data_IF_090221521908
#
_entry.id   IF_090221521908
#
_cell.length_a   1.000
_cell.length_b   1.000
_cell.length_c   1.000
_cell.angle_alpha   90.00
_cell.angle_beta   90.00
_cell.angle_gamma   90.00
#
_symmetry.space_group_name_H-M   'P 1'
#
loop_
_entity.id
_entity.type
_entity.pdbx_description
1 polymer ?
#
# COMPACT_ATOMS: atom_id res chain seq x y z
N UNK A 1 0.00 35.72 65.75
CA UNK A 1 -0.73 36.31 64.34
C UNK A 1 0.30 37.05 63.83
N UNK A 2 0.56 36.15 62.74
CA UNK A 2 1.52 37.10 61.19
C UNK A 2 1.42 35.64 60.64
N UNK A 3 1.10 35.11 59.75
CA UNK A 3 0.84 33.60 58.69
C UNK A 3 1.30 34.42 57.35
N UNK A 4 2.22 34.65 56.92
CA UNK A 4 2.43 34.67 55.57
C UNK A 4 3.17 33.71 54.67
N UNK A 5 2.29 33.09 54.01
CA UNK A 5 1.52 33.26 52.51
C UNK A 5 2.64 33.02 51.11
N UNK A 6 2.92 31.60 51.54
CA UNK A 6 4.21 31.72 49.95
C UNK A 6 2.89 31.50 48.92
N UNK A 7 2.96 31.93 47.41
CA UNK A 7 2.40 32.10 46.63
C UNK A 7 2.74 30.68 45.57
N UNK A 8 2.05 29.93 45.14
CA UNK A 8 2.24 28.57 44.66
C UNK A 8 2.98 28.69 43.47
N UNK A 9 3.90 27.53 42.99
CA UNK A 9 4.23 27.98 41.71
C UNK A 9 3.00 26.95 40.89
N UNK A 10 2.33 27.96 40.05
CA UNK A 10 1.39 27.56 38.74
C UNK A 10 2.27 26.61 37.85
N UNK A 11 2.16 25.34 38.14
CA UNK A 11 2.38 24.54 36.20
C UNK A 11 2.11 25.11 35.37
N UNK A 12 2.72 26.03 34.82
CA UNK A 12 2.74 25.67 33.10
C UNK A 12 2.90 24.65 32.22
N UNK A 13 1.72 23.48 32.25
CA UNK A 13 1.85 22.06 31.70
C UNK A 13 1.94 22.80 29.86
N UNK A 14 3.35 22.69 29.50
CA UNK A 14 3.94 22.72 27.74
C UNK A 14 3.05 21.78 27.58
N UNK A 15 1.88 21.63 26.69
CA UNK A 15 0.86 21.66 25.99
C UNK A 15 2.07 21.08 24.67
N UNK A 16 2.70 20.13 24.57
CA UNK A 16 3.56 19.63 23.75
C UNK A 16 2.51 19.35 22.16
N UNK A 17 2.51 20.04 21.57
CA UNK A 17 1.78 20.22 19.77
C UNK A 17 3.00 19.36 19.19
N UNK A 18 3.12 18.62 19.29
CA UNK A 18 3.88 17.17 18.29
C UNK A 18 2.97 16.86 17.19
N UNK A 19 2.85 17.70 16.48
CA UNK A 19 1.86 17.89 15.01
C UNK A 19 3.33 18.25 13.95
N UNK A 20 4.55 17.71 13.87
CA UNK A 20 4.70 17.59 12.20
C UNK A 20 5.51 16.30 12.17
N UNK A 21 4.79 15.17 11.35
CA UNK A 21 5.14 14.06 10.48
C UNK A 21 6.05 15.10 9.57
N UNK A 22 7.45 14.54 10.09
CA UNK A 22 8.02 14.74 8.92
C UNK A 22 8.95 14.39 7.89
N UNK A 23 7.89 14.54 7.11
CA UNK A 23 7.99 13.99 5.34
C UNK A 23 9.45 13.36 5.46
N UNK A 24 9.88 12.19 5.48
CA UNK A 24 11.49 11.80 4.60
C UNK A 24 11.72 12.22 3.40
N UNK A 25 13.21 13.23 3.52
CA UNK A 25 13.52 13.44 2.46
C UNK A 25 13.65 12.84 1.16
N UNK A 26 14.02 11.69 1.19
CA UNK A 26 13.50 10.59 0.53
C UNK A 26 12.21 10.27 -0.60
N UNK A 27 11.48 10.30 0.29
CA UNK A 27 10.21 10.26 -0.14
C UNK A 27 9.53 10.61 -1.70
N UNK A 28 9.62 9.66 -2.67
CA UNK A 28 9.65 9.54 -4.15
C UNK A 28 8.23 9.60 -4.47
N UNK A 29 7.57 10.39 -5.37
CA UNK A 29 6.48 10.41 -5.76
C UNK A 29 6.34 9.11 -7.24
N UNK A 30 7.39 8.40 -7.49
CA UNK A 30 7.44 7.28 -8.44
C UNK A 30 8.92 6.30 -8.01
N UNK A 31 8.72 5.04 -8.12
CA UNK A 31 9.30 3.73 -8.13
C UNK A 31 9.37 3.10 -9.34
N UNK A 32 10.75 2.69 -9.85
CA UNK A 32 11.07 1.95 -10.67
C UNK A 32 10.96 0.74 -9.90
N UNK A 33 11.61 -0.13 -10.91
CA UNK A 33 11.33 -1.77 -10.50
C UNK A 33 12.62 -2.41 -9.88
N UNK A 34 13.37 -1.60 -9.84
CA UNK A 34 14.74 -1.80 -9.36
C UNK A 34 14.71 -0.81 -7.75
N UNK A 35 13.83 -0.04 -7.24
CA UNK A 35 13.01 0.27 -6.39
C UNK A 35 12.44 -0.33 -5.55
N UNK A 36 11.36 -1.53 -6.10
CA UNK A 36 10.42 -2.18 -5.73
C UNK A 36 11.27 -3.39 -5.27
N UNK A 37 12.16 -4.06 -5.78
CA UNK A 37 13.07 -4.98 -5.27
C UNK A 37 13.96 -4.64 -4.38
N UNK A 38 14.42 -3.14 -4.17
CA UNK A 38 15.02 -3.11 -2.75
C UNK A 38 14.01 -2.97 -1.93
N UNK A 39 12.69 -2.94 -1.87
CA UNK A 39 11.47 -2.97 -0.94
C UNK A 39 10.72 -4.20 -0.75
N UNK A 40 11.37 -5.24 -1.73
CA UNK A 40 11.02 -6.50 -1.58
C UNK A 40 12.22 -6.95 -0.38
N UNK A 41 13.40 -6.73 -0.80
CA UNK A 41 14.92 -7.11 0.01
C UNK A 41 14.44 -6.41 1.20
N UNK A 42 13.85 -5.21 1.83
CA UNK A 42 13.58 -4.62 2.80
C UNK A 42 14.70 -3.70 3.49
N UNK A 43 14.94 -2.98 1.64
CA UNK A 43 16.27 -2.08 1.80
C UNK A 43 16.16 -0.62 1.76
N UNK A 44 14.40 -0.77 1.47
CA UNK A 44 13.99 0.66 1.06
C UNK A 44 13.24 1.44 2.40
N UNK A 45 12.39 0.90 2.95
CA UNK A 45 11.69 0.89 4.33
C UNK A 45 12.81 0.44 5.57
N UNK A 46 13.57 0.25 5.61
CA UNK A 46 14.31 -0.14 6.66
C UNK A 46 14.02 -1.44 7.10
N UNK A 47 14.79 -2.63 8.51
CA UNK A 47 14.51 -3.19 8.77
C UNK A 47 13.15 -3.86 9.65
N UNK A 48 12.53 -4.53 9.64
CA UNK A 48 11.02 -4.64 10.36
C UNK A 48 9.79 -4.13 10.13
N UNK A 49 10.29 -3.26 8.65
CA UNK A 49 9.26 -2.51 7.92
C UNK A 49 8.71 -3.57 7.17
N UNK A 50 7.62 -2.48 6.25
CA UNK A 50 6.77 -3.05 5.12
C UNK A 50 7.98 -3.41 3.91
N UNK A 51 7.57 -4.54 3.66
CA UNK A 51 7.78 -5.04 2.01
C UNK A 51 7.12 -5.70 1.21
N UNK A 52 7.20 -5.30 -0.49
CA UNK A 52 6.91 -5.83 -1.11
C UNK A 52 7.08 -7.76 -1.45
N UNK A 53 6.24 -8.33 -2.12
CA UNK A 53 6.77 -9.98 -2.25
C UNK A 53 8.20 -9.53 -3.21
N UNK A 54 8.60 -11.06 -3.64
CA UNK A 54 9.63 -11.02 -4.02
C UNK A 54 8.85 -11.44 -5.96
N UNK A 55 9.96 -11.09 -7.49
CA UNK A 55 9.85 -11.91 -8.36
C UNK A 55 9.22 -13.18 -8.14
N UNK A 56 8.00 -13.64 -9.01
CA UNK A 56 7.25 -14.65 -8.75
C UNK A 56 5.68 -14.18 -8.23
N UNK A 57 5.78 -13.48 -7.45
CA UNK A 57 4.85 -13.22 -6.44
C UNK A 57 4.69 -11.49 -6.39
N UNK A 58 5.43 -10.59 -6.97
CA UNK A 58 5.65 -9.15 -7.08
C UNK A 58 4.83 -9.08 -8.73
N UNK A 59 3.63 -8.29 -7.89
CA UNK A 59 2.56 -7.85 -9.45
C UNK A 59 2.60 -6.87 -9.93
N UNK A 60 3.80 -6.33 -9.74
CA UNK A 60 3.60 -4.65 -10.53
C UNK A 60 5.34 -4.91 -10.71
N UNK A 61 5.50 -3.59 -12.06
CA UNK A 61 6.53 -3.45 -12.45
C UNK A 61 7.39 -1.78 -12.11
N UNK A 62 6.26 -1.24 -11.78
CA UNK A 62 6.35 0.49 -11.53
C UNK A 62 5.39 0.96 -10.24
N UNK A 63 5.67 1.88 -9.59
CA UNK A 63 4.43 2.79 -9.23
C UNK A 63 4.67 3.92 -9.84
N UNK A 64 4.05 4.51 -11.07
CA UNK A 64 4.47 5.75 -11.53
C UNK A 64 3.62 6.96 -10.59
N UNK A 65 3.11 6.58 -9.96
CA UNK A 65 2.58 7.80 -8.83
C UNK A 65 2.21 7.17 -7.73
N UNK A 66 2.79 8.45 -6.55
CA UNK A 66 1.97 8.20 -5.30
C UNK A 66 1.94 9.27 -4.38
N UNK A 67 0.92 9.84 -4.03
CA UNK A 67 0.76 10.84 -3.28
C UNK A 67 -0.32 10.65 -1.80
N UNK A 68 0.12 11.32 -1.03
CA UNK A 68 -0.79 11.43 0.38
C UNK A 68 -2.03 12.33 0.66
N UNK A 69 -2.08 12.64 -0.90
CA UNK A 69 -3.83 13.29 -0.85
C UNK A 69 -4.03 13.23 -2.12
N UNK A 70 -5.23 13.38 -2.84
CA UNK A 70 -5.67 13.27 -3.90
C UNK A 70 -6.13 11.96 -3.98
N UNK A 71 -6.86 11.18 -5.22
CA UNK A 71 -7.87 9.90 -5.03
C UNK A 71 -9.16 10.32 -4.80
N UNK A 72 -9.89 8.92 -4.97
CA UNK A 72 -11.65 9.49 -4.74
C UNK A 72 -11.99 9.83 -3.37
N UNK A 73 -11.14 9.96 -2.67
CA UNK A 73 -11.67 10.55 -0.87
C UNK A 73 -10.86 11.33 -0.16
N UNK A 74 -9.59 11.87 -1.36
CA UNK A 74 -8.62 13.35 -0.68
C UNK A 74 -7.81 12.70 -0.02
N UNK A 75 -7.33 11.96 0.03
CA UNK A 75 -6.78 10.88 1.33
C UNK A 75 -5.15 10.01 0.62
N UNK A 76 -5.03 10.59 -0.36
CA UNK A 76 -3.72 9.89 -1.27
C UNK A 76 -4.39 8.80 -2.16
N UNK A 77 -3.47 8.71 -3.18
CA UNK A 77 -3.61 7.69 -4.23
C UNK A 77 -2.16 7.25 -4.73
N UNK A 78 -2.14 5.96 -5.20
CA UNK A 78 -1.36 5.65 -5.99
C UNK A 78 -1.84 4.60 -7.40
N UNK A 79 -0.84 5.03 -8.67
CA UNK A 79 -0.90 4.55 -9.70
C UNK A 79 0.42 3.53 -9.58
N UNK A 80 0.33 2.58 -10.37
CA UNK A 80 1.37 1.62 -10.67
C UNK A 80 0.45 0.31 -11.74
N UNK A 81 1.75 0.28 -12.10
CA UNK A 81 1.83 -0.99 -13.35
C UNK A 81 2.22 -1.90 -13.69
N UNK A 82 2.14 -2.64 -14.21
CA UNK A 82 2.52 -4.23 -14.57
C UNK A 82 2.61 -4.36 -16.16
N UNK A 83 3.88 -4.48 -16.64
CA UNK A 83 3.62 -4.75 -18.07
C UNK A 83 3.44 -6.35 -18.51
N UNK A 84 2.48 -6.59 -19.79
CA UNK A 84 2.09 -7.98 -20.29
C UNK A 84 2.69 -8.82 -20.96
N UNK A 85 3.54 -9.72 -21.01
CA UNK A 85 4.13 -10.49 -21.49
C UNK A 85 3.96 -12.09 -21.54
N UNK A 86 3.64 -12.67 -22.59
CA UNK A 86 3.26 -13.58 -23.30
C UNK A 86 3.65 -14.74 -22.22
N UNK A 87 5.32 -14.66 -21.55
CA UNK A 87 6.26 -15.84 -21.00
C UNK A 87 5.71 -15.22 -19.88
N UNK A 88 5.12 -14.30 -19.07
CA UNK A 88 4.82 -14.22 -17.64
C UNK A 88 4.21 -15.59 -17.70
N UNK A 89 4.81 -16.31 -16.40
CA UNK A 89 4.90 -17.66 -15.54
C UNK A 89 4.06 -18.19 -15.34
N UNK A 90 2.94 -17.38 -14.96
CA UNK A 90 1.10 -17.70 -14.53
C UNK A 90 0.71 -18.28 -16.04
N UNK A 91 0.60 -17.50 -16.77
CA UNK A 91 0.09 -17.91 -18.28
C UNK A 91 0.39 -19.49 -18.65
N UNK A 92 1.32 -19.72 -18.28
CA UNK A 92 1.75 -21.07 -19.16
C UNK A 92 0.76 -22.63 -17.79
N UNK A 93 1.11 -21.58 -16.85
CA UNK A 93 0.12 -23.08 -15.73
C UNK A 93 -1.41 -22.37 -15.69
N UNK A 94 -2.14 -21.61 -15.91
CA UNK A 94 -3.36 -20.92 -15.88
C UNK A 94 -3.94 -20.25 -17.33
N UNK A 95 -4.54 -21.24 -17.61
CA UNK A 95 -4.61 -22.42 -17.38
C UNK A 95 -4.08 -23.01 -19.07
N UNK A 96 -3.35 -24.48 -19.42
CA UNK A 96 -2.10 -24.60 -20.27
C UNK A 96 -2.85 -24.47 -21.49
N UNK A 97 -4.21 -24.57 -22.34
CA UNK A 97 -5.22 -24.16 -23.26
C UNK A 97 -5.97 -23.05 -23.37
N UNK A 98 -6.20 -22.59 -22.32
CA UNK A 98 -6.71 -20.91 -22.12
C UNK A 98 -6.15 -20.07 -21.29
N UNK A 99 -4.96 -19.95 -21.73
CA UNK A 99 -4.19 -18.73 -20.59
C UNK A 99 -4.56 -17.21 -20.30
N UNK A 100 -4.58 -17.17 -19.06
CA UNK A 100 -5.23 -15.97 -18.76
C UNK A 100 -4.76 -15.46 -16.96
N UNK A 101 -4.54 -14.62 -16.89
CA UNK A 101 -3.73 -13.96 -15.47
C UNK A 101 -4.64 -13.90 -14.45
N UNK A 102 -4.10 -15.14 -13.71
CA UNK A 102 -4.89 -16.03 -12.11
C UNK A 102 -5.53 -14.32 -11.56
N UNK A 103 -7.17 -13.81 -11.58
CA UNK A 103 -7.69 -12.36 -10.83
C UNK A 103 -7.37 -12.61 -9.56
N UNK A 104 -6.21 -13.69 -8.81
CA UNK A 104 -6.20 -13.31 -7.80
C UNK A 104 -4.87 -13.05 -7.78
N UNK A 105 -4.15 -12.71 -8.09
CA UNK A 105 -2.73 -11.74 -8.47
C UNK A 105 -3.15 -10.69 -8.62
N UNK A 106 -3.60 -10.33 -10.10
CA UNK A 106 -4.15 -8.97 -9.80
C UNK A 106 -4.81 -8.10 -8.58
N UNK A 107 -5.55 -9.12 -7.21
CA UNK A 107 -6.05 -8.51 -6.36
C UNK A 107 -4.98 -8.22 -5.32
N UNK A 108 -4.52 -9.49 -5.31
CA UNK A 108 -2.93 -9.36 -4.58
C UNK A 108 -1.92 -8.51 -4.46
N UNK A 109 -1.87 -7.34 -5.72
CA UNK A 109 -1.35 -6.61 -6.56
C UNK A 109 -1.66 -4.97 -5.46
N UNK A 110 -3.19 -5.32 -5.22
CA UNK A 110 -3.58 -3.94 -4.68
C UNK A 110 -3.28 -4.15 -3.07
N UNK A 111 -3.56 -5.27 -2.64
CA UNK A 111 -3.12 -5.30 -1.21
C UNK A 111 -1.58 -4.50 -1.19
N UNK A 112 -0.79 -5.14 -2.27
CA UNK A 112 0.66 -4.73 -2.24
C UNK A 112 0.86 -3.19 -2.40
N UNK A 113 0.47 -2.89 -3.03
CA UNK A 113 -0.08 -0.88 -3.18
C UNK A 113 -0.02 -0.49 -1.64
N UNK A 114 -1.53 -1.08 -1.10
CA UNK A 114 -1.53 -0.44 -0.11
C UNK A 114 -0.71 -1.17 1.11
N UNK A 115 -0.46 -2.26 1.46
CA UNK A 115 1.17 -2.22 2.01
C UNK A 115 2.10 -1.29 2.41
N UNK A 116 2.76 -0.73 0.84
CA UNK A 116 3.40 -0.16 0.36
C UNK A 116 3.23 1.43 0.72
N UNK A 117 2.31 2.00 0.48
CA UNK A 117 1.78 2.94 0.86
C UNK A 117 1.82 3.64 2.49
N UNK A 118 1.35 2.66 3.67
CA UNK A 118 1.62 2.47 4.70
C UNK A 118 2.83 3.07 4.90
N UNK A 119 3.76 1.98 4.32
CA UNK A 119 5.33 1.97 5.01
C UNK A 119 5.86 3.41 4.53
N UNK A 120 5.47 3.80 3.25
CA UNK A 120 5.51 4.83 2.33
C UNK A 120 5.51 6.26 3.10
N UNK A 121 4.40 6.11 4.19
CA UNK A 121 4.05 6.96 4.99
C UNK A 121 4.46 6.98 6.13
N UNK A 122 5.68 6.19 6.53
CA UNK A 122 6.50 6.18 7.44
C UNK A 122 5.88 5.03 8.76
N UNK A 123 4.72 4.48 8.33
CA UNK A 123 4.61 3.90 9.33
C UNK A 123 5.61 2.56 10.00
N UNK A 124 5.56 1.77 11.08
CA UNK A 124 6.84 0.28 11.28
C UNK A 124 5.83 -0.23 11.01
N UNK A 125 6.23 -1.62 11.10
CA UNK A 125 5.43 -2.82 10.46
C UNK A 125 5.78 -3.52 9.71
N UNK A 126 5.83 -5.11 9.94
CA UNK A 126 5.15 -5.81 8.49
C UNK A 126 3.98 -6.07 7.88
N UNK A 127 3.51 -6.15 6.89
CA UNK A 127 2.45 -6.06 6.06
C UNK A 127 1.70 -7.34 6.27
N UNK A 128 0.18 -7.17 6.55
CA UNK A 128 -0.39 -8.48 6.31
C UNK A 128 -2.05 -7.62 5.89
N UNK A 129 -2.42 -8.81 4.60
CA UNK A 129 -3.59 -8.81 3.82
C UNK A 129 -4.53 -8.80 5.12
N UNK A 130 -5.66 -8.27 5.43
CA UNK A 130 -6.81 -8.16 6.07
C UNK A 130 -7.97 -8.74 5.64
N UNK A 131 -8.41 -8.94 4.57
CA UNK A 131 -9.27 -9.32 3.53
C UNK A 131 -9.42 -8.62 2.82
N UNK A 132 -10.92 -7.99 2.34
CA UNK A 132 -12.01 -6.82 1.05
C UNK A 132 -12.79 -6.95 1.71
N UNK A 133 -13.84 -6.19 1.44
CA UNK A 133 -15.45 -6.22 1.38
C UNK A 133 -16.05 -6.94 -0.13
N UNK A 134 -15.89 -5.84 -1.01
CA UNK A 134 -16.18 -6.26 -2.12
C UNK A 134 -15.41 -6.47 -3.22
N UNK A 135 -15.46 -7.70 -4.21
CA UNK A 135 -14.43 -7.48 -5.37
C UNK A 135 -15.10 -8.42 -6.57
N UNK A 136 -15.08 -7.64 -7.75
CA UNK A 136 -15.61 -7.60 -8.66
C UNK A 136 -15.08 -7.91 -10.08
N UNK A 137 -15.11 -9.04 -10.87
CA UNK A 137 -14.10 -9.51 -11.44
C UNK A 137 -15.16 -9.09 -13.08
N UNK A 138 -14.69 -8.26 -14.03
CA UNK A 138 -16.21 -7.64 -15.31
C UNK A 138 -15.05 -8.47 -16.35
N UNK A 139 -13.86 -8.41 -16.42
CA UNK A 139 -13.07 -8.83 -17.64
C UNK A 139 -11.85 -9.81 -17.35
N UNK A 140 -10.90 -9.97 -18.52
CA UNK A 140 -9.58 -10.37 -18.19
C UNK A 140 -8.39 -10.38 -18.80
N UNK A 141 -7.40 -10.61 -18.11
CA UNK A 141 -5.50 -9.81 -18.54
C UNK A 141 -5.34 -11.44 -19.58
N UNK A 142 -5.22 -11.11 -21.09
CA UNK A 142 -4.52 -12.05 -21.87
C UNK A 142 -3.24 -11.70 -22.30
N UNK A 143 -2.49 -13.06 -22.89
CA UNK A 143 -1.07 -12.61 -23.11
C UNK A 143 -1.17 -11.88 -24.47
N UNK A 144 -2.24 -11.34 -24.80
CA UNK A 144 -1.56 -10.46 -26.27
C UNK A 144 -1.84 -9.06 -25.58
N UNK A 145 -2.27 -9.16 -23.95
CA UNK A 145 -2.57 -7.36 -23.78
C UNK A 145 -0.85 -6.78 -23.43
N UNK A 146 -1.27 -5.48 -23.21
CA UNK A 146 0.36 -4.78 -23.35
C UNK A 146 0.65 -4.21 -21.37
N UNK A 147 -0.50 -3.93 -20.82
CA UNK A 147 -0.32 -3.42 -19.55
C UNK A 147 -1.30 -3.25 -18.28
N UNK A 148 -1.12 -3.56 -17.58
CA UNK A 148 -2.00 -3.52 -16.19
C UNK A 148 -2.24 -2.42 -15.77
N UNK A 149 -2.56 -1.57 -14.97
CA UNK A 149 -2.88 -0.62 -14.22
C UNK A 149 -3.50 -0.53 -13.26
N UNK A 150 -2.74 -0.37 -11.87
CA UNK A 150 -3.66 -0.48 -10.95
C UNK A 150 -3.96 0.96 -10.60
N UNK A 151 -5.23 1.51 -9.87
CA UNK A 151 -5.33 2.83 -9.06
C UNK A 151 -6.15 2.36 -7.82
N UNK A 152 -5.23 2.77 -6.72
CA UNK A 152 -5.87 2.72 -5.38
C UNK A 152 -6.30 4.25 -4.99
N UNK A 153 -7.27 4.36 -4.18
CA UNK A 153 -7.72 5.84 -3.60
C UNK A 153 -8.30 5.30 -2.06
N UNK A 154 -7.03 5.65 -1.37
CA UNK A 154 -6.49 5.93 0.21
C UNK A 154 -8.31 6.05 0.81
N UNK A 155 -8.65 5.36 1.33
CA UNK A 155 -10.39 6.10 2.06
C UNK A 155 -10.04 6.13 3.41
N UNK A 156 -9.02 5.47 4.01
CA UNK A 156 -8.67 5.86 5.69
C UNK A 156 -7.22 4.82 5.38
N UNK A 157 -6.92 6.02 6.96
CA UNK A 157 -5.48 5.19 7.63
C UNK A 157 -5.83 4.99 9.21
N UNK A 158 -5.50 4.52 9.68
CA UNK A 158 -5.50 4.69 11.13
C UNK A 158 -4.13 4.55 11.85
N UNK A 159 -3.10 5.10 12.26
CA UNK A 159 -1.93 5.19 12.85
C UNK A 159 -2.19 4.95 14.54
N UNK A 160 -2.62 3.94 15.18
CA UNK A 160 -2.64 3.77 16.56
C UNK A 160 -1.65 2.34 16.84
N UNK A 161 -2.22 1.57 17.99
CA UNK A 161 -1.27 0.28 18.15
C UNK A 161 -1.06 -0.48 16.83
N UNK A 162 -2.60 -0.62 16.32
CA UNK A 162 -1.69 -1.30 15.21
C UNK A 162 -2.12 -0.11 13.99
N UNK A 163 -1.26 0.07 12.90
CA UNK A 163 -1.54 0.87 11.49
C UNK A 163 -2.56 -0.06 10.68
N UNK A 164 -3.58 0.49 10.19
CA UNK A 164 -4.23 -0.11 9.28
C UNK A 164 -4.93 1.11 8.30
N UNK A 165 -4.89 0.40 6.89
CA UNK A 165 -5.10 0.76 5.82
C UNK A 165 -6.59 0.36 4.48
N UNK A 166 -7.30 1.39 4.76
CA UNK A 166 -8.19 1.21 3.88
C UNK A 166 -8.69 1.75 3.06
N UNK A 167 -8.85 1.01 1.42
CA UNK A 167 -8.56 1.75 0.28
C UNK A 167 -9.71 0.72 -1.05
N UNK A 168 -9.64 1.78 -1.32
CA UNK A 168 -10.79 1.21 -2.90
C UNK A 168 -9.29 0.89 -4.06
N UNK A 169 -10.15 -0.12 -5.01
CA UNK A 169 -9.14 0.13 -6.02
C UNK A 169 -10.07 -0.60 -7.25
N UNK A 170 -8.98 0.15 -8.46
CA UNK A 170 -9.73 -0.08 -9.88
C UNK A 170 -8.32 -0.74 -10.42
N UNK A 171 -8.84 -2.15 -11.35
CA UNK A 171 -7.33 -2.53 -12.11
C UNK A 171 -8.20 -2.59 -13.59
N UNK A 172 -6.99 -1.87 -14.96
CA UNK A 172 -7.34 -2.02 -15.73
C UNK A 172 -6.44 -2.81 -16.62
N UNK A 173 -7.01 -3.09 -17.82
CA UNK A 173 -5.95 -3.25 -18.57
C UNK A 173 -5.82 -2.93 -20.43
N UNK A 174 -5.02 -2.34 -20.54
CA UNK A 174 -5.03 -1.87 -21.57
C UNK A 174 -5.86 -0.17 -22.02
N UNK A 175 -6.94 0.19 -20.86
CA UNK A 175 -7.38 1.63 -20.90
C UNK A 175 -8.33 0.90 -19.98
N UNK A 176 -9.24 -0.33 -19.90
CA UNK A 176 -10.27 -0.63 -19.70
C UNK A 176 -10.77 -1.46 -18.53
N UNK A 177 -11.36 -0.93 -17.91
CA UNK A 177 -11.62 -1.22 -16.22
C UNK A 177 -12.17 -2.89 -16.19
N UNK A 178 -11.47 -3.74 -15.37
CA UNK A 178 -11.63 -5.27 -15.54
C UNK A 178 -12.39 -5.33 -14.13
N UNK A 179 -11.75 -5.12 -12.89
CA UNK A 179 -11.67 -5.12 -11.63
C UNK A 179 -12.03 -4.15 -10.20
N UNK A 180 -12.98 -4.37 -9.80
CA UNK A 180 -12.87 -3.74 -8.76
C UNK A 180 -13.18 -4.29 -7.76
N UNK A 181 -12.24 -3.31 -6.43
CA UNK A 181 -12.18 -3.40 -4.91
C UNK A 181 -12.18 -3.12 -4.10
N UNK A 182 -13.17 -3.31 -3.19
CA UNK A 182 -14.08 -2.00 -2.13
C UNK A 182 -13.68 -2.62 -0.40
N UNK A 183 -13.24 -1.76 -0.07
CA UNK A 183 -12.52 -1.89 1.60
C UNK A 183 -11.69 -2.68 1.57
N UNK A 184 -10.62 -2.44 0.61
CA UNK A 184 -9.73 -3.56 0.78
C UNK A 184 -8.82 -3.18 2.34
N UNK A 185 -8.10 -4.06 3.02
CA UNK A 185 -7.35 -3.56 4.83
C UNK A 185 -6.03 -4.60 4.64
N UNK A 186 -5.25 -3.41 4.99
CA UNK A 186 -4.15 -4.07 4.81
C UNK A 186 -3.32 -3.49 6.53
N UNK A 187 -2.86 -4.25 7.36
CA UNK A 187 -1.97 -3.83 8.46
C UNK A 187 -0.55 -3.72 8.68
N UNK A 188 0.01 -2.89 9.48
CA UNK A 188 1.61 -3.06 9.39
C UNK A 188 1.75 -3.86 10.83
N UNK A 189 2.33 -4.85 11.68
CA UNK A 189 2.59 -5.30 12.61
C UNK A 189 3.80 -5.43 12.81
N UNK A 190 4.13 -4.90 14.52
CA UNK A 190 5.67 -4.85 15.05
C UNK A 190 6.10 -6.19 15.20
N UNK A 191 4.65 -6.70 15.88
CA UNK A 191 5.16 -8.68 16.02
C UNK A 191 4.11 -8.60 15.45
N UNK A 192 4.72 -10.16 14.45
CA UNK A 192 3.82 -10.94 14.27
C UNK A 192 3.15 -12.60 14.60
N UNK A 193 3.72 -12.46 16.13
CA UNK A 193 3.23 -13.22 17.02
C UNK A 193 2.04 -13.37 17.38
N UNK A 194 1.19 -14.30 17.22
CA UNK A 194 -0.32 -14.40 17.31
C UNK A 194 -1.23 -13.71 16.14
N UNK A 195 -0.52 -13.55 15.30
CA UNK A 195 -1.78 -13.49 13.72
C UNK A 195 -1.53 -14.83 13.04
#
# INVERSE_FOLDING_TARGET
MDVRHQPGLCGVTSLSTNNVNTANPDQKSAYSYDDLLACARGQLFGPGNARLPLPGMLMLDRISHIADQGGEYGKGEIIAELDIHPDLWFFDCHFETDPVMPGCLGLDATWQLLGFFLGWLGNPGRGRALGVGQVKFSGQILPTAKKVTYRISVKRVIARKLTLGIADAVVSVDGEDIYEAKDLRVGLFTSTEGF
#
